data_IF_178392897810
#
_entry.id   IF_178392897810
#
_cell.length_a   1.000
_cell.length_b   1.000
_cell.length_c   1.000
_cell.angle_alpha   90.00
_cell.angle_beta   90.00
_cell.angle_gamma   90.00
#
_symmetry.space_group_name_H-M   'P 1'
#
loop_
_entity.id
_entity.type
_entity.pdbx_description
1 polymer ?
#
# COMPACT_ATOMS: atom_id res chain seq x y z
N UNK A 1 -28.54 2.15 4.39
CA UNK A 1 -27.46 2.14 5.22
C UNK A 1 -26.83 3.51 4.51
N UNK A 2 -25.96 3.84 5.87
CA UNK A 2 -26.07 5.45 5.57
C UNK A 2 -24.84 5.33 5.39
N UNK A 3 -24.48 6.54 4.39
CA UNK A 3 -22.92 6.52 3.62
C UNK A 3 -22.49 7.30 4.82
N UNK A 4 -21.70 6.88 5.50
CA UNK A 4 -20.80 7.61 6.46
C UNK A 4 -19.44 8.22 5.79
N UNK A 5 -19.34 9.04 6.09
CA UNK A 5 -17.70 9.69 5.67
C UNK A 5 -16.75 8.98 5.90
N UNK A 6 -15.67 8.09 5.02
CA UNK A 6 -14.65 7.45 5.16
C UNK A 6 -13.76 7.96 6.21
N UNK A 7 -12.73 7.44 6.75
CA UNK A 7 -12.18 7.86 7.84
C UNK A 7 -10.96 8.64 7.44
N UNK A 8 -10.24 9.40 7.98
CA UNK A 8 -9.14 10.20 7.53
C UNK A 8 -7.99 9.11 6.89
N UNK A 9 -7.96 8.23 7.60
CA UNK A 9 -6.77 6.83 7.68
C UNK A 9 -7.03 6.24 6.16
N UNK A 10 -8.67 5.99 5.95
CA UNK A 10 -9.11 5.25 4.92
C UNK A 10 -9.15 6.00 3.43
N UNK A 11 -8.85 7.13 3.95
CA UNK A 11 -8.69 8.56 2.18
C UNK A 11 -7.18 8.31 2.51
N UNK A 12 -6.75 8.80 3.15
CA UNK A 12 -4.95 8.46 3.10
C UNK A 12 -4.84 7.30 2.28
N UNK A 13 -5.04 6.27 2.76
CA UNK A 13 -5.10 4.88 2.08
C UNK A 13 -5.46 4.65 0.81
N UNK A 14 -6.60 5.05 0.79
CA UNK A 14 -7.03 5.08 -1.05
C UNK A 14 -6.48 5.77 -1.71
N UNK A 15 -5.95 7.21 -1.43
CA UNK A 15 -5.56 7.70 -1.77
C UNK A 15 -3.68 7.60 -2.58
N UNK A 16 -3.14 7.15 -1.63
CA UNK A 16 -1.90 6.39 -2.01
C UNK A 16 -2.32 4.64 -2.68
N UNK A 17 -3.20 4.09 -2.57
CA UNK A 17 -3.59 2.73 -3.98
C UNK A 17 -3.20 3.17 -4.78
N UNK A 18 -4.18 4.29 -5.20
CA UNK A 18 -4.41 4.83 -6.25
C UNK A 18 -3.35 5.43 -6.73
N UNK A 19 -2.35 5.96 -6.29
CA UNK A 19 -1.20 6.67 -6.92
C UNK A 19 -0.12 5.84 -7.12
N UNK A 20 -0.14 4.30 -6.73
CA UNK A 20 0.94 3.38 -6.78
C UNK A 20 0.84 2.81 -7.80
N UNK A 21 -0.75 2.81 -7.66
CA UNK A 21 -1.39 2.24 -9.35
C UNK A 21 -1.00 2.85 -10.74
N UNK A 22 -0.98 4.13 -10.64
CA UNK A 22 -0.65 5.15 -11.48
C UNK A 22 0.58 4.87 -11.71
N UNK A 23 1.82 4.74 -10.87
CA UNK A 23 2.87 5.00 -11.03
C UNK A 23 3.55 3.13 -11.77
N UNK A 24 2.56 2.26 -11.18
CA UNK A 24 2.71 0.77 -12.16
C UNK A 24 2.09 0.90 -13.38
N UNK A 25 1.13 1.69 -13.81
CA UNK A 25 0.75 1.80 -15.20
C UNK A 25 1.79 2.80 -16.07
N UNK A 26 2.36 3.26 -15.73
CA UNK A 26 3.55 4.26 -15.73
C UNK A 26 4.54 3.87 -16.18
N UNK A 27 4.97 2.66 -15.27
CA UNK A 27 6.39 2.07 -15.39
C UNK A 27 6.14 0.90 -16.09
N UNK A 28 4.78 0.05 -16.44
CA UNK A 28 4.36 -0.92 -17.77
C UNK A 28 4.67 -0.33 -18.78
N UNK A 29 4.27 1.07 -19.19
CA UNK A 29 4.51 1.90 -20.48
C UNK A 29 6.03 2.29 -20.77
N UNK A 30 6.55 2.70 -19.38
CA UNK A 30 8.05 3.27 -20.36
C UNK A 30 8.70 1.82 -20.10
N UNK A 31 8.45 0.57 -19.67
CA UNK A 31 9.10 -0.61 -20.26
C UNK A 31 8.58 -1.25 -21.72
N UNK A 32 7.28 -0.69 -22.00
CA UNK A 32 7.17 -1.64 -23.21
C UNK A 32 7.57 -0.38 -24.72
N UNK A 33 7.92 0.66 -23.89
CA UNK A 33 8.23 2.05 -25.29
C UNK A 33 10.12 1.48 -24.85
N UNK A 34 10.63 0.92 -23.80
CA UNK A 34 11.69 0.80 -24.09
C UNK A 34 12.31 -0.88 -24.37
N UNK A 35 11.13 -1.65 -24.94
CA UNK A 35 11.52 -2.69 -25.71
C UNK A 35 12.57 -2.01 -26.79
N UNK A 36 13.33 -3.28 -27.32
CA UNK A 36 14.87 -3.41 -28.26
C UNK A 36 13.92 -2.86 -29.55
N UNK A 37 12.68 -2.88 -30.05
CA UNK A 37 11.79 -3.03 -31.37
C UNK A 37 11.24 -1.50 -31.70
N UNK A 38 11.35 -0.71 -30.63
CA UNK A 38 10.83 0.68 -30.42
C UNK A 38 11.56 1.59 -30.72
N UNK A 39 11.29 2.33 -32.11
CA UNK A 39 12.19 3.48 -32.72
C UNK A 39 11.56 5.22 -31.91
N UNK A 40 11.32 5.09 -30.58
CA UNK A 40 11.12 6.40 -29.93
C UNK A 40 10.72 6.14 -28.58
N UNK A 41 11.64 6.80 -27.71
CA UNK A 41 11.82 6.15 -26.62
C UNK A 41 11.50 7.56 -25.92
N UNK A 42 10.09 8.06 -25.12
CA UNK A 42 9.92 9.16 -24.35
C UNK A 42 10.86 9.36 -22.89
N UNK A 43 11.14 10.29 -22.60
CA UNK A 43 11.41 10.19 -21.84
C UNK A 43 10.41 10.16 -20.50
N UNK A 44 10.74 10.01 -19.04
CA UNK A 44 10.25 9.67 -17.79
C UNK A 44 9.09 11.22 -17.48
N UNK A 45 9.34 12.39 -17.95
CA UNK A 45 8.29 13.23 -17.45
C UNK A 45 6.94 12.92 -18.79
N UNK A 46 7.23 13.10 -19.87
CA UNK A 46 6.64 12.48 -21.15
C UNK A 46 5.29 11.35 -20.38
N UNK A 47 6.05 10.39 -20.44
CA UNK A 47 4.89 9.30 -19.71
C UNK A 47 4.38 9.71 -18.32
N UNK A 48 4.89 10.52 -17.50
CA UNK A 48 4.17 11.36 -16.36
C UNK A 48 2.68 12.03 -16.72
N UNK A 49 3.29 12.99 -17.97
CA UNK A 49 2.11 13.28 -18.72
C UNK A 49 0.94 12.66 -19.54
N UNK A 50 1.08 11.57 -20.02
CA UNK A 50 0.28 10.80 -20.69
C UNK A 50 -0.54 9.71 -19.51
N UNK A 51 0.27 9.45 -18.86
CA UNK A 51 -0.27 8.54 -17.78
C UNK A 51 -1.59 9.67 -17.03
N UNK A 52 -0.90 11.06 -16.34
CA UNK A 52 -1.77 11.61 -16.34
C UNK A 52 -3.36 12.38 -17.03
N UNK A 53 -2.76 12.85 -18.28
CA UNK A 53 -4.05 12.63 -19.25
C UNK A 53 -4.91 11.33 -19.57
N UNK A 54 -4.24 10.17 -19.73
CA UNK A 54 -5.20 9.26 -19.40
C UNK A 54 -5.68 8.75 -18.14
N UNK A 55 -5.94 9.29 -17.23
CA UNK A 55 -6.28 9.42 -16.18
C UNK A 55 -7.71 10.19 -16.29
N UNK A 56 -7.28 11.28 -16.41
CA UNK A 56 -8.34 12.34 -16.75
C UNK A 56 -9.20 12.58 -17.96
N UNK A 57 -8.79 11.94 -19.00
CA UNK A 57 -9.45 10.90 -20.50
C UNK A 57 -10.50 10.31 -19.66
N UNK A 58 -9.92 9.01 -18.75
CA UNK A 58 -10.95 8.30 -18.26
C UNK A 58 -12.14 8.58 -16.86
N UNK A 59 -11.76 9.52 -16.24
CA UNK A 59 -12.31 10.08 -15.04
C UNK A 59 -12.78 11.16 -14.76
N UNK A 60 -12.40 11.83 -15.67
CA UNK A 60 -12.59 13.44 -15.81
C UNK A 60 -12.42 14.10 -14.82
N UNK A 61 -11.39 13.88 -13.85
CA UNK A 61 -10.76 14.04 -13.23
C UNK A 61 -9.02 14.01 -13.00
N UNK A 62 -7.98 15.30 -12.29
CA UNK A 62 -7.14 15.45 -11.96
C UNK A 62 -6.55 14.28 -10.68
N UNK A 63 -5.48 13.53 -10.76
CA UNK A 63 -5.15 12.83 -9.72
C UNK A 63 -4.83 13.36 -8.65
N UNK A 64 -4.80 12.59 -7.48
CA UNK A 64 -4.87 13.72 -6.53
C UNK A 64 -3.21 14.77 -6.07
N UNK A 65 -2.66 13.82 -6.80
CA UNK A 65 -1.23 14.77 -6.92
C UNK A 65 -0.49 13.93 -8.15
N UNK A 66 0.10 15.50 -8.53
CA UNK A 66 0.72 15.40 -9.71
C UNK A 66 2.14 13.98 -9.80
N UNK A 67 1.75 13.09 -10.76
CA UNK A 67 3.37 12.17 -11.11
C UNK A 67 4.56 12.74 -11.31
N UNK A 68 5.46 12.73 -9.91
CA UNK A 68 6.59 13.02 -10.48
C UNK A 68 7.60 12.37 -10.73
N UNK A 69 8.58 12.22 -11.65
CA UNK A 69 9.30 11.66 -12.36
C UNK A 69 10.33 10.92 -11.60
N UNK A 70 11.00 12.10 -10.53
CA UNK A 70 11.63 10.91 -9.13
C UNK A 70 10.84 9.59 -8.86
N UNK A 71 9.88 9.54 -8.58
CA UNK A 71 9.31 8.81 -8.14
C UNK A 71 9.36 7.56 -9.19
N UNK A 72 8.81 7.61 -10.70
CA UNK A 72 8.81 7.07 -11.40
C UNK A 72 10.38 6.39 -11.99
N UNK A 73 11.43 7.42 -11.78
CA UNK A 73 12.80 6.95 -11.94
C UNK A 73 13.24 5.87 -10.69
N UNK A 74 12.89 5.87 -9.59
CA UNK A 74 13.47 4.67 -8.48
C UNK A 74 12.40 3.69 -8.56
N UNK A 75 11.52 3.38 -9.38
CA UNK A 75 10.17 2.62 -9.61
C UNK A 75 11.06 1.76 -10.79
N UNK A 76 11.98 2.40 -11.82
CA UNK A 76 12.41 2.09 -13.11
C UNK A 76 13.59 1.03 -12.78
N UNK A 77 14.01 1.60 -11.24
CA UNK A 77 15.66 0.91 -10.54
C UNK A 77 16.01 -0.28 -10.23
N UNK A 78 14.57 -0.58 -10.05
CA UNK A 78 13.97 -1.87 -9.34
C UNK A 78 13.44 -1.33 -7.82
N UNK A 79 12.98 0.02 -7.77
CA UNK A 79 12.44 0.58 -6.31
C UNK A 79 10.81 0.12 -6.06
N UNK A 80 10.67 -1.03 -5.12
CA UNK A 80 9.30 -0.85 -4.91
C UNK A 80 8.31 0.11 -4.57
N UNK A 81 7.20 0.00 -4.40
CA UNK A 81 6.04 1.08 -3.74
C UNK A 81 6.59 1.43 -2.37
N UNK A 82 6.37 2.15 -1.58
CA UNK A 82 6.82 2.30 0.03
C UNK A 82 6.13 1.70 0.80
N UNK A 83 4.73 1.70 -0.16
CA UNK A 83 3.79 1.05 0.91
C UNK A 83 3.97 -0.73 0.99
N UNK A 84 4.26 -0.94 -0.43
CA UNK A 84 5.27 -2.50 -0.11
C UNK A 84 6.15 -2.67 0.52
N UNK A 85 7.35 -2.05 0.19
CA UNK A 85 8.51 -1.51 1.36
C UNK A 85 8.10 -1.74 3.08
N UNK A 86 7.20 -1.20 3.27
CA UNK A 86 6.73 -1.28 4.57
C UNK A 86 6.04 -2.42 4.68
N UNK A 87 5.04 -3.02 3.68
CA UNK A 87 4.76 -4.47 4.44
C UNK A 87 5.49 -5.17 4.15
N UNK A 88 6.82 -5.37 3.04
CA UNK A 88 8.05 -6.37 3.32
C UNK A 88 8.75 -5.90 4.97
N UNK A 89 9.09 -4.67 5.51
CA UNK A 89 9.17 -4.98 6.86
C UNK A 89 8.44 -4.58 7.77
N UNK A 90 7.07 -5.11 7.86
CA UNK A 90 6.29 -5.22 8.84
C UNK A 90 6.48 -6.66 9.60
N UNK A 91 6.43 -7.06 11.06
CA UNK A 91 6.51 -8.21 11.78
C UNK A 91 5.59 -9.07 11.23
N UNK A 92 4.14 -8.41 10.67
CA UNK A 92 2.94 -9.70 10.74
C UNK A 92 3.10 -9.83 8.79
N UNK A 93 2.81 -10.86 8.44
CA UNK A 93 2.64 -11.26 7.48
C UNK A 93 1.14 -10.98 7.10
N UNK A 94 0.75 -10.82 5.72
CA UNK A 94 -0.60 -10.73 5.18
C UNK A 94 -1.56 -11.99 5.82
N UNK A 95 -1.31 -12.99 5.81
CA UNK A 95 -1.98 -13.91 6.64
C UNK A 95 -2.48 -13.54 8.26
N UNK A 96 -1.07 -13.07 9.06
CA UNK A 96 -1.36 -13.09 10.45
C UNK A 96 -1.71 -11.58 10.47
N UNK A 97 -1.96 -10.66 10.19
CA UNK A 97 -2.79 -9.38 9.87
C UNK A 97 -4.28 -9.75 9.41
N UNK A 98 -4.65 -10.14 8.54
CA UNK A 98 -5.92 -10.30 8.29
C UNK A 98 -6.81 -11.72 10.01
N UNK A 99 -5.72 -12.45 10.64
CA UNK A 99 -6.16 -13.31 11.72
C UNK A 99 -6.77 -12.27 12.78
N UNK A 100 -5.78 -11.36 12.92
CA UNK A 100 -6.10 -10.61 14.08
C UNK A 100 -7.08 -9.53 14.10
N UNK A 101 -7.24 -8.86 12.42
CA UNK A 101 -8.62 -8.26 12.10
C UNK A 101 -9.62 -8.98 12.37
N UNK A 102 -9.75 -10.27 12.22
CA UNK A 102 -10.77 -11.29 12.42
C UNK A 102 -11.32 -11.61 13.91
N UNK A 103 -10.21 -11.64 15.04
CA UNK A 103 -9.88 -11.97 16.28
C UNK A 103 -11.17 -10.36 16.75
N UNK A 104 -10.52 -8.76 16.19
CA UNK A 104 -10.91 -7.87 16.69
C UNK A 104 -12.61 -7.79 15.97
N UNK A 105 -12.99 -8.26 15.33
CA UNK A 105 -14.46 -8.33 14.62
C UNK A 105 -15.10 -9.08 15.56
N UNK A 106 -14.82 -10.38 15.57
CA UNK A 106 -15.27 -11.17 16.93
C UNK A 106 -15.63 -10.85 18.36
N UNK A 107 -14.69 -9.97 18.86
CA UNK A 107 -14.53 -8.98 20.21
C UNK A 107 -15.70 -8.20 20.17
N UNK A 108 -15.69 -7.62 18.76
CA UNK A 108 -16.40 -6.48 18.72
C UNK A 108 -17.72 -6.24 18.66
N UNK A 109 -18.25 -7.77 17.90
CA UNK A 109 -19.45 -8.38 17.49
C UNK A 109 -20.14 -8.60 19.05
N UNK A 110 -19.07 -9.55 19.92
CA UNK A 110 -19.90 -10.25 21.30
C UNK A 110 -19.80 -9.21 22.32
N UNK A 111 -19.36 -7.31 21.83
CA UNK A 111 -19.48 -6.61 22.65
C UNK A 111 -18.21 -6.48 24.05
N UNK A 112 -17.10 -7.31 23.76
CA UNK A 112 -15.97 -7.20 24.69
C UNK A 112 -15.27 -5.94 24.44
N UNK A 113 -14.93 -5.19 25.33
CA UNK A 113 -13.64 -3.82 24.93
C UNK A 113 -12.43 -4.58 25.01
N UNK A 114 -11.96 -4.41 23.56
CA UNK A 114 -10.60 -4.96 23.09
C UNK A 114 -9.37 -3.69 23.70
N UNK A 115 -8.47 -3.81 24.67
CA UNK A 115 -7.65 -3.42 24.58
C UNK A 115 -6.17 -3.27 23.67
N UNK A 116 -5.21 -2.41 24.22
CA UNK A 116 -4.46 -2.58 22.98
C UNK A 116 -3.10 -3.48 23.76
N UNK A 117 -3.57 -4.05 25.06
CA UNK A 117 -2.74 -4.91 25.94
C UNK A 117 -3.30 -6.31 24.97
N UNK A 118 -4.52 -6.42 25.08
CA UNK A 118 -5.19 -7.82 24.59
C UNK A 118 -4.47 -7.94 22.77
N UNK A 119 -4.70 -6.71 22.02
CA UNK A 119 -4.13 -6.85 21.21
C UNK A 119 -3.07 -6.96 21.13
N UNK A 120 -1.92 -6.15 21.95
CA UNK A 120 -0.32 -6.93 21.92
C UNK A 120 -0.28 -8.37 22.54
N UNK A 121 -0.88 -8.82 23.10
CA UNK A 121 -0.63 -10.14 23.30
C UNK A 121 -0.98 -11.30 22.53
N UNK A 122 -2.26 -10.93 21.81
CA UNK A 122 -2.61 -11.66 20.69
C UNK A 122 -1.42 -11.77 19.53
N UNK A 123 -1.07 -10.68 19.03
CA UNK A 123 -0.15 -10.51 18.02
C UNK A 123 1.31 -11.11 18.50
N UNK A 124 1.98 -10.95 19.51
CA UNK A 124 3.07 -11.73 20.45
C UNK A 124 2.89 -13.24 20.53
N UNK A 125 1.68 -13.69 20.22
CA UNK A 125 1.03 -15.20 20.51
C UNK A 125 1.65 -15.47 19.40
N UNK A 126 0.85 -15.06 18.12
CA UNK A 126 0.81 -15.22 16.61
C UNK A 126 2.01 -15.39 16.69
N UNK A 127 2.82 -14.13 16.54
CA UNK A 127 4.57 -13.87 16.20
C UNK A 127 5.46 -14.96 16.82
N UNK A 128 5.00 -15.54 18.05
CA UNK A 128 6.04 -16.41 18.84
C UNK A 128 5.63 -17.69 18.05
N UNK A 129 4.48 -18.44 17.85
CA UNK A 129 4.27 -19.01 17.08
C UNK A 129 4.91 -19.30 15.88
N UNK A 130 5.36 -18.53 14.98
CA UNK A 130 5.93 -18.13 13.92
C UNK A 130 7.35 -17.90 13.91
N UNK A 131 7.74 -17.36 15.11
CA UNK A 131 9.42 -16.74 15.05
C UNK A 131 9.96 -17.55 16.35
N UNK A 132 9.44 -17.78 17.01
CA UNK A 132 9.80 -18.93 17.97
C UNK A 132 9.91 -18.01 19.41
N UNK A 133 10.31 -18.91 20.39
CA UNK A 133 10.40 -18.35 22.07
C UNK A 133 11.60 -16.80 21.74
N UNK A 134 12.26 -16.99 20.94
CA UNK A 134 13.68 -16.06 20.87
C UNK A 134 12.58 -14.76 20.89
N UNK A 135 11.65 -14.85 19.78
CA UNK A 135 10.87 -13.23 19.49
C UNK A 135 10.59 -12.28 20.77
N UNK A 136 11.52 -11.63 21.04
CA UNK A 136 11.32 -10.54 21.89
C UNK A 136 10.15 -9.72 22.60
N UNK A 137 9.31 -9.68 21.27
CA UNK A 137 7.75 -9.01 21.21
C UNK A 137 7.67 -7.84 20.73
N UNK A 138 6.49 -7.76 19.85
CA UNK A 138 6.28 -6.33 19.24
C UNK A 138 6.39 -5.25 20.55
N UNK A 139 7.05 -4.19 20.68
CA UNK A 139 7.21 -2.96 21.06
C UNK A 139 6.07 -2.33 22.00
N UNK A 140 6.54 -1.87 23.20
CA UNK A 140 5.47 -1.13 24.11
C UNK A 140 4.17 0.02 23.37
N UNK A 141 4.54 0.32 22.00
CA UNK A 141 4.17 1.03 21.54
C UNK A 141 3.81 1.18 19.87
N UNK A 142 3.34 -0.61 19.74
CA UNK A 142 2.89 -0.77 18.26
C UNK A 142 1.50 -1.04 18.95
#
# INVERSE_FOLDING_TARGET
MGRHADSETLKARKRRELMDSLYTEALLLYQHEHSPDMTFLEGLCAICDKITLHYYERTGKQPPEALQKSTLQQYTKNGVPKSQSNSEQGYLTRGEAREIVGYCLEMADRGFPLTHQDLRIEVNSILRARLGDLFEGVGAQW
#
